data_IF_252107214664
#
_entry.id   IF_252107214664
#
_cell.length_a   1.000
_cell.length_b   1.000
_cell.length_c   1.000
_cell.angle_alpha   90.00
_cell.angle_beta   90.00
_cell.angle_gamma   90.00
#
_symmetry.space_group_name_H-M   'P 1'
#
loop_
_entity.id
_entity.type
_entity.pdbx_description
1 polymer ?
#
# COMPACT_ATOMS: atom_id res chain seq x y z
N UNK A 1 17.71 1.51 -6.52
CA UNK A 1 16.80 1.53 -7.34
C UNK A 1 16.23 0.48 -5.87
N UNK A 2 15.40 1.42 -4.58
CA UNK A 2 14.45 0.86 -3.61
C UNK A 2 12.92 0.45 -4.19
N UNK A 3 12.90 -0.54 -4.10
CA UNK A 3 11.65 -1.18 -4.13
C UNK A 3 10.76 -0.79 -3.15
N UNK A 4 9.91 0.15 -2.52
CA UNK A 4 9.27 0.23 -1.43
C UNK A 4 7.82 -0.34 -2.11
N UNK A 5 7.31 -1.19 -1.02
CA UNK A 5 6.06 -1.77 -1.14
C UNK A 5 5.35 -1.55 0.07
N UNK A 6 3.97 -1.71 0.19
CA UNK A 6 2.83 -1.48 0.80
C UNK A 6 2.10 -2.56 0.90
N UNK A 7 1.53 -2.79 2.28
CA UNK A 7 0.01 -4.16 2.15
C UNK A 7 -0.61 -3.21 2.52
N UNK A 8 -2.32 -3.43 1.93
CA UNK A 8 -3.44 -2.91 2.00
C UNK A 8 -4.05 -4.00 2.58
N UNK A 9 -4.71 -4.03 3.84
CA UNK A 9 -6.07 -5.32 4.11
C UNK A 9 -7.26 -4.36 3.65
N UNK A 10 -7.88 -5.16 2.22
CA UNK A 10 -9.15 -4.67 2.26
C UNK A 10 -10.14 -5.74 2.44
N UNK A 11 -11.07 -5.26 3.39
CA UNK A 11 -12.22 -5.88 4.22
C UNK A 11 -13.33 -4.93 4.54
N UNK A 12 -15.03 -5.54 4.59
CA UNK A 12 -16.27 -5.19 5.10
C UNK A 12 -15.82 -5.02 6.59
N UNK A 13 -15.02 -5.91 7.10
CA UNK A 13 -14.84 -6.01 8.38
C UNK A 13 -13.78 -5.61 9.42
N UNK A 14 -13.53 -3.89 9.18
CA UNK A 14 -12.51 -3.39 9.96
C UNK A 14 -12.10 -3.53 10.76
N UNK A 15 -13.59 -3.38 11.63
CA UNK A 15 -12.79 -3.80 13.17
C UNK A 15 -12.45 -5.20 13.65
N UNK A 16 -13.16 -6.35 13.43
CA UNK A 16 -12.70 -7.49 13.38
C UNK A 16 -11.50 -7.69 13.02
N UNK A 17 -10.51 -7.63 11.65
CA UNK A 17 -9.30 -6.97 10.97
C UNK A 17 -8.08 -6.69 12.05
N UNK A 18 -8.78 -5.77 12.33
CA UNK A 18 -7.70 -4.60 12.91
C UNK A 18 -7.51 -5.16 14.55
N UNK A 19 -8.23 -6.06 14.98
CA UNK A 19 -8.32 -6.59 16.03
C UNK A 19 -7.62 -8.02 15.79
N UNK A 20 -7.49 -8.38 14.82
CA UNK A 20 -7.07 -9.60 14.48
C UNK A 20 -5.35 -9.31 14.38
N UNK A 21 -5.22 -8.83 13.72
CA UNK A 21 -4.11 -8.42 12.84
C UNK A 21 -3.07 -7.38 14.13
N UNK A 22 -4.00 -6.45 14.92
CA UNK A 22 -3.54 -5.94 16.19
C UNK A 22 -2.74 -6.96 17.66
N UNK A 23 -3.64 -7.76 17.61
CA UNK A 23 -3.26 -9.30 18.36
C UNK A 23 -1.69 -9.82 17.83
N UNK A 24 -2.24 -10.67 16.84
CA UNK A 24 -1.16 -10.99 15.84
C UNK A 24 -0.05 -10.38 15.63
N UNK A 25 0.28 -9.15 15.35
CA UNK A 25 1.34 -8.81 14.98
C UNK A 25 1.81 -7.71 15.80
N UNK A 26 0.99 -7.30 17.06
CA UNK A 26 1.28 -6.16 17.73
C UNK A 26 1.12 -4.99 16.63
N UNK A 27 0.61 -4.33 16.23
CA UNK A 27 -0.14 -3.47 15.19
C UNK A 27 -0.83 -2.79 16.01
N UNK A 28 -0.41 -1.31 16.26
CA UNK A 28 -1.18 -0.29 16.35
C UNK A 28 -1.77 0.81 15.39
N UNK A 29 -3.16 1.17 15.71
CA UNK A 29 -3.98 2.12 15.22
C UNK A 29 -2.91 2.90 14.98
N UNK A 30 -2.41 3.65 13.41
CA UNK A 30 -2.18 5.58 13.60
C UNK A 30 -3.65 5.77 12.71
N UNK A 31 -4.40 6.90 13.40
CA UNK A 31 -5.19 7.58 12.65
C UNK A 31 -4.30 9.01 12.48
N UNK A 32 -4.43 9.33 11.07
CA UNK A 32 -3.97 10.72 10.60
C UNK A 32 -4.44 11.34 9.50
N UNK A 33 -5.97 10.55 9.71
CA UNK A 33 -7.22 11.65 9.14
C UNK A 33 -7.28 11.70 7.80
N UNK A 34 -8.05 11.25 7.15
CA UNK A 34 -8.41 10.91 5.37
C UNK A 34 -9.33 9.43 5.43
N UNK A 35 -9.72 8.96 6.62
CA UNK A 35 -10.42 7.74 6.22
C UNK A 35 -9.51 6.16 6.57
N UNK A 36 -8.57 6.66 6.26
CA UNK A 36 -7.56 5.25 6.16
C UNK A 36 -6.70 4.97 7.51
N UNK A 37 -7.05 4.02 7.93
CA UNK A 37 -6.53 2.97 9.20
C UNK A 37 -5.76 2.52 9.02
N UNK A 38 -4.23 3.38 9.21
CA UNK A 38 -2.64 2.72 9.16
C UNK A 38 -2.26 1.89 10.36
N UNK A 39 -1.68 0.88 9.65
CA UNK A 39 -1.40 0.09 10.86
C UNK A 39 0.26 0.04 11.49
N UNK A 40 0.88 0.89 12.22
CA UNK A 40 2.17 1.02 12.71
C UNK A 40 3.02 -0.13 13.93
N UNK A 41 4.10 -0.60 13.73
CA UNK A 41 5.18 -1.15 14.25
C UNK A 41 5.94 -0.28 14.98
N UNK A 42 5.65 -0.32 16.65
CA UNK A 42 6.64 0.66 16.81
C UNK A 42 8.15 0.30 16.51
N UNK A 43 8.72 1.19 16.29
CA UNK A 43 10.46 0.06 16.59
C UNK A 43 10.84 0.19 15.00
N UNK A 44 9.60 0.15 13.90
CA UNK A 44 10.13 -0.69 12.75
C UNK A 44 10.82 0.33 12.00
N UNK A 45 10.40 1.94 12.05
CA UNK A 45 11.61 2.62 11.61
C UNK A 45 12.84 2.97 12.34
N UNK A 46 13.01 2.60 13.75
CA UNK A 46 14.40 2.42 14.07
C UNK A 46 14.85 1.31 13.56
N UNK A 47 14.26 0.01 12.94
CA UNK A 47 14.75 -1.02 12.27
C UNK A 47 15.16 -0.16 10.53
N UNK A 48 14.64 0.11 9.88
CA UNK A 48 14.50 0.85 8.77
C UNK A 48 15.95 1.49 8.69
N UNK A 49 15.94 2.46 9.57
CA UNK A 49 17.16 3.39 9.76
C UNK A 49 18.38 2.67 9.55
N UNK A 50 18.40 2.03 10.83
CA UNK A 50 19.89 0.85 10.54
C UNK A 50 19.93 0.27 9.36
N UNK A 51 18.46 -0.48 9.10
CA UNK A 51 19.53 -1.35 7.58
C UNK A 51 20.10 -0.32 6.41
N UNK A 52 18.88 0.71 6.47
CA UNK A 52 19.25 1.97 5.71
C UNK A 52 19.27 3.19 6.04
N UNK A 53 20.53 3.73 6.55
CA UNK A 53 20.32 5.41 6.86
C UNK A 53 20.02 6.37 5.93
N UNK A 54 18.88 7.65 6.86
CA UNK A 54 18.67 8.43 5.87
C UNK A 54 17.18 8.06 5.47
N UNK A 55 16.88 6.73 5.59
CA UNK A 55 15.28 6.47 5.73
C UNK A 55 14.50 7.31 6.37
N UNK A 56 14.71 7.78 7.31
CA UNK A 56 14.02 8.65 8.09
C UNK A 56 13.44 10.40 7.48
N UNK A 57 14.60 10.47 7.13
CA UNK A 57 14.59 12.13 6.07
C UNK A 57 14.03 11.54 4.94
N UNK A 58 14.55 10.81 4.04
CA UNK A 58 13.50 10.49 2.97
C UNK A 58 12.13 10.44 3.43
N UNK A 59 11.68 9.57 4.09
CA UNK A 59 10.30 9.66 4.45
C UNK A 59 10.03 11.46 4.59
N UNK A 60 10.11 11.95 5.36
CA UNK A 60 10.01 13.49 5.87
C UNK A 60 10.15 14.28 4.49
N UNK A 61 11.08 14.03 3.74
CA UNK A 61 11.52 14.96 2.51
C UNK A 61 9.88 14.56 1.77
N UNK A 62 9.20 13.51 1.16
CA UNK A 62 8.02 13.02 0.89
C UNK A 62 6.71 14.15 1.16
N UNK A 63 6.50 14.83 2.06
CA UNK A 63 5.80 15.22 2.89
C UNK A 63 4.72 14.19 3.60
N UNK A 64 5.22 13.24 3.70
CA UNK A 64 4.39 12.33 4.85
C UNK A 64 4.23 12.86 5.96
N UNK A 65 3.05 12.27 6.99
CA UNK A 65 2.97 12.26 8.00
C UNK A 65 3.99 11.61 8.86
N UNK A 66 4.28 12.61 10.33
CA UNK A 66 5.29 12.38 10.98
C UNK A 66 5.18 10.75 11.66
N UNK A 67 6.39 10.16 11.66
CA UNK A 67 6.79 8.41 11.93
C UNK A 67 6.34 7.65 10.23
N UNK A 68 5.90 8.02 9.75
CA UNK A 68 5.10 7.29 8.31
C UNK A 68 6.05 6.20 7.94
N UNK A 69 7.44 6.04 8.48
CA UNK A 69 8.42 5.46 8.17
C UNK A 69 7.99 4.05 9.53
N UNK A 70 6.99 4.15 10.49
CA UNK A 70 7.10 3.16 11.13
C UNK A 70 5.20 2.03 10.64
N UNK A 71 4.55 2.96 9.72
CA UNK A 71 3.84 2.40 9.21
C UNK A 71 3.97 0.74 8.41
N UNK A 72 3.54 0.38 8.40
CA UNK A 72 3.39 -1.43 8.09
C UNK A 72 2.00 -1.92 7.10
N UNK A 73 1.63 -1.12 7.31
CA UNK A 73 -0.22 -1.96 6.62
C UNK A 73 -1.29 -0.41 6.75
N UNK A 74 -2.14 -0.72 5.57
CA UNK A 74 -3.43 -0.06 6.37
C UNK A 74 -4.75 -1.26 6.29
N UNK A 75 -5.61 -1.27 6.40
CA UNK A 75 -6.86 -1.87 6.63
C UNK A 75 -7.84 -0.79 5.90
N UNK A 76 -8.51 -1.22 4.63
CA UNK A 76 -9.51 -0.16 3.79
C UNK A 76 -10.70 -0.96 3.63
N UNK A 77 -11.47 -0.12 4.39
CA UNK A 77 -12.96 -0.71 3.79
C UNK A 77 -13.23 -0.95 2.34
N UNK A 78 -13.64 -2.40 2.05
CA UNK A 78 -14.34 -2.67 0.86
C UNK A 78 -16.08 -2.21 0.66
N UNK A 79 -16.43 -1.36 -0.55
CA UNK A 79 -17.46 -1.49 -0.94
C UNK A 79 -18.07 -2.57 -1.36
N UNK A 80 -19.72 -2.47 -0.93
CA UNK A 80 -20.57 -3.54 -1.68
C UNK A 80 -20.35 -4.28 -3.02
N UNK A 81 -19.29 -4.35 -3.78
CA UNK A 81 -19.82 -4.32 -5.19
C UNK A 81 -19.01 -5.96 -5.29
N UNK A 82 -19.31 -7.11 -4.22
CA UNK A 82 -18.76 -7.93 -5.08
C UNK A 82 -17.67 -8.76 -4.82
N UNK A 83 -16.67 -7.85 -4.61
CA UNK A 83 -15.16 -8.24 -4.47
C UNK A 83 -14.86 -8.68 -2.96
N UNK A 84 -14.08 -9.83 -3.07
CA UNK A 84 -13.72 -10.58 -1.54
C UNK A 84 -12.98 -9.58 -0.91
N UNK A 85 -12.55 -10.01 0.39
CA UNK A 85 -11.65 -9.55 0.98
C UNK A 85 -10.50 -9.97 0.73
N UNK A 86 -9.51 -9.43 0.77
CA UNK A 86 -7.90 -9.31 0.38
C UNK A 86 -7.10 -8.56 0.31
N UNK A 87 -6.07 -8.93 0.52
CA UNK A 87 -4.42 -8.44 0.57
C UNK A 87 -4.39 -7.74 -0.68
N UNK A 88 -3.99 -6.60 -0.74
CA UNK A 88 -3.21 -5.81 -1.51
C UNK A 88 -1.68 -5.37 -1.65
N UNK A 89 -0.77 -5.58 -2.63
CA UNK A 89 0.37 -5.01 -2.92
C UNK A 89 0.26 -4.29 -3.46
N UNK A 90 0.93 -2.83 -2.92
CA UNK A 90 1.56 -1.97 -3.37
C UNK A 90 3.00 -2.00 -3.96
N UNK A 91 3.48 -1.53 -5.13
CA UNK A 91 4.85 -1.50 -5.42
C UNK A 91 4.67 0.08 -6.08
N UNK A 92 6.03 0.64 -5.19
CA UNK A 92 6.60 1.88 -5.66
C UNK A 92 7.51 1.94 -6.79
N UNK A 93 7.18 2.64 -7.93
CA UNK A 93 7.84 2.75 -9.57
C UNK A 93 7.67 4.23 -9.82
N UNK A 94 9.18 4.16 -10.72
CA UNK A 94 8.93 5.64 -11.13
C UNK A 94 7.77 6.59 -12.23
N UNK A 95 7.13 5.57 -12.69
CA UNK A 95 6.23 5.86 -13.51
C UNK A 95 5.12 5.35 -13.30
N UNK A 96 3.58 5.11 -13.37
CA UNK A 96 3.05 4.25 -13.20
C UNK A 96 1.86 4.24 -14.51
N UNK A 97 2.12 5.36 -14.76
CA UNK A 97 1.67 5.24 -16.78
C UNK A 97 1.89 4.37 -17.22
N UNK A 98 3.10 4.39 -17.22
CA UNK A 98 4.44 3.36 -18.08
C UNK A 98 4.14 1.94 -17.35
N UNK A 99 4.32 1.75 -16.28
CA UNK A 99 4.37 0.87 -15.59
C UNK A 99 2.64 -0.21 -16.38
N UNK A 100 1.74 0.63 -16.07
CA UNK A 100 -0.30 0.07 -16.38
C UNK A 100 0.33 -0.56 -18.15
N UNK A 101 0.43 0.70 -19.18
CA UNK A 101 1.05 0.24 -20.07
C UNK A 101 1.71 -0.74 -20.38
N UNK A 102 2.43 -1.30 -19.62
CA UNK A 102 3.92 -2.31 -19.61
C UNK A 102 3.22 -3.48 -19.61
N UNK A 103 2.34 -3.30 -18.75
CA UNK A 103 1.42 -4.31 -18.00
C UNK A 103 0.38 -5.22 -18.94
N UNK A 104 -0.35 -4.08 -19.72
CA UNK A 104 -0.93 -4.72 -20.51
C UNK A 104 -0.23 -5.00 -21.97
N UNK A 105 0.73 -4.29 -22.52
CA UNK A 105 1.91 -5.18 -23.39
C UNK A 105 2.08 -7.00 -22.88
N UNK A 106 2.07 -6.90 -21.82
CA UNK A 106 2.89 -8.54 -21.18
C UNK A 106 1.69 -9.15 -21.17
N UNK A 107 0.01 -8.71 -21.06
CA UNK A 107 -0.95 -9.57 -21.29
C UNK A 107 -1.67 -9.13 -19.80
N UNK A 108 -1.19 -8.89 -18.89
CA UNK A 108 -2.08 -8.73 -17.61
C UNK A 108 -2.85 -7.40 -18.12
N UNK A 109 -3.65 -6.87 -16.62
CA UNK A 109 -5.09 -6.03 -17.05
C UNK A 109 -4.90 -4.74 -15.90
N UNK A 110 -5.29 -3.83 -16.79
CA UNK A 110 -5.39 -2.57 -15.58
C UNK A 110 -6.88 -2.67 -15.30
N UNK A 111 -6.59 -2.84 -13.77
CA UNK A 111 -8.11 -3.01 -13.40
C UNK A 111 -8.60 -1.76 -13.12
N UNK A 112 -8.17 -0.66 -12.40
CA UNK A 112 -8.19 0.26 -12.42
C UNK A 112 -7.15 1.46 -12.45
N UNK A 113 -7.51 2.90 -12.70
CA UNK A 113 -6.24 4.05 -13.39
C UNK A 113 -5.94 3.86 -14.59
N UNK A 114 -4.65 4.48 -14.69
CA UNK A 114 -3.98 5.74 -13.78
C UNK A 114 -4.62 6.65 -13.01
N UNK A 115 -4.95 6.82 -11.95
CA UNK A 115 -5.65 7.67 -11.27
C UNK A 115 -4.56 8.49 -10.27
N UNK A 116 -4.66 9.64 -9.69
CA UNK A 116 -4.25 10.29 -8.48
C UNK A 116 -5.16 10.02 -7.68
N UNK A 117 -3.88 9.65 -6.86
CA UNK A 117 -4.38 9.63 -5.00
C UNK A 117 -3.33 10.69 -4.16
N UNK A 118 -4.21 10.82 -2.82
CA UNK A 118 -3.16 12.07 -1.90
C UNK A 118 -1.68 11.28 -1.96
N UNK A 119 -0.84 12.21 -2.34
CA UNK A 119 0.57 12.28 -2.62
C UNK A 119 1.10 10.72 -3.47
N UNK A 120 0.19 10.42 -4.22
CA UNK A 120 0.92 9.53 -5.49
C UNK A 120 -0.58 8.96 -6.77
N UNK A 121 0.49 8.73 -7.26
CA UNK A 121 -0.73 8.44 -8.46
C UNK A 121 -0.39 7.19 -8.67
N UNK A 122 -1.29 6.36 -8.77
CA UNK A 122 -1.71 4.70 -8.84
C UNK A 122 -2.20 4.50 -10.58
N UNK A 123 -1.85 2.83 -9.91
CA UNK A 123 -2.99 2.09 -11.19
C UNK A 123 -3.07 0.81 -10.82
N UNK A 124 -4.46 0.08 -11.00
CA UNK A 124 -4.60 -1.40 -9.98
C UNK A 124 -4.31 -2.26 -11.05
N UNK A 125 -3.70 -3.25 -10.83
CA UNK A 125 -3.39 -4.05 -11.96
C UNK A 125 -3.70 -5.27 -12.16
N UNK A 126 -3.69 -6.14 -12.89
CA UNK A 126 -3.71 -8.01 -12.28
C UNK A 126 -2.94 -8.72 -13.42
N UNK A 127 -2.51 -9.54 -12.86
CA UNK A 127 -1.27 -10.21 -13.81
C UNK A 127 -1.73 -11.03 -14.93
N UNK A 128 -1.25 -11.71 -15.28
CA UNK A 128 -1.78 -12.21 -17.44
C UNK A 128 -2.29 -13.81 -16.06
N UNK A 129 -1.72 -14.43 -15.09
CA UNK A 129 -1.93 -15.37 -14.36
C UNK A 129 -2.94 -15.53 -13.78
N UNK A 130 -3.87 -16.28 -13.71
CA UNK A 130 -5.37 -16.23 -12.98
C UNK A 130 -4.91 -16.69 -11.84
N UNK A 131 -4.47 -16.10 -10.98
CA UNK A 131 -4.48 -17.47 -9.34
C UNK A 131 -5.81 -17.16 -8.83
N UNK A 132 -5.98 -18.18 -7.89
CA UNK A 132 -7.02 -18.11 -6.89
C UNK A 132 -6.58 -16.95 -5.72
N UNK A 133 -5.61 -16.73 -5.77
CA UNK A 133 -5.60 -15.32 -4.95
C UNK A 133 -5.26 -14.49 -5.45
N UNK A 134 -6.00 -13.14 -5.48
CA UNK A 134 -5.80 -12.09 -6.46
C UNK A 134 -4.76 -11.36 -5.94
N UNK A 135 -3.81 -12.04 -6.66
CA UNK A 135 -2.79 -10.55 -6.44
C UNK A 135 -3.28 -9.16 -7.22
N UNK A 136 -3.79 -8.13 -6.39
CA UNK A 136 -3.31 -6.76 -7.16
C UNK A 136 -2.34 -6.02 -6.73
N UNK A 137 -1.31 -6.38 -7.71
CA UNK A 137 -0.29 -5.71 -7.36
C UNK A 137 -0.70 -4.14 -7.95
N UNK A 138 -0.34 -2.56 -7.22
CA UNK A 138 -0.80 -1.25 -7.03
C UNK A 138 0.71 -0.95 -7.50
N UNK A 139 0.83 -0.07 -8.73
CA UNK A 139 1.91 0.51 -9.04
C UNK A 139 1.77 2.17 -8.26
N UNK A 140 2.74 2.87 -7.68
CA UNK A 140 2.32 3.48 -7.60
C UNK A 140 3.82 4.67 -7.62
N UNK A 141 3.37 6.06 -8.21
CA UNK A 141 4.98 7.14 -8.38
C UNK A 141 4.17 8.04 -6.98
N UNK A 142 5.29 9.22 -6.53
CA UNK A 142 5.41 10.11 -5.84
C UNK A 142 4.68 11.44 -6.45
N UNK A 143 3.77 12.36 -6.48
CA UNK A 143 3.41 13.10 -6.88
C UNK A 143 4.37 14.20 -6.34
N UNK A 144 5.35 14.75 -7.74
CA UNK A 144 6.25 16.43 -7.23
C UNK A 144 5.09 17.35 -6.64
#
# INVERSE_FOLDING_TARGET
>A
MQCRFFNDRHTRDVATAATFYGAVFSWRVRDKGGGMAMRALSVYGDHLERCTPGTRESYASMGGPANFEDVVASIVPLEENGTPAHWGVTFAVEDADGCAARAVQLGGRVLAGPFDAPWVRMAVLQGPARHVVRDQPVCATSSE
#
